data_IF_983873629865
#
_entry.id   IF_983873629865
#
_cell.length_a   1.000
_cell.length_b   1.000
_cell.length_c   1.000
_cell.angle_alpha   90.00
_cell.angle_beta   90.00
_cell.angle_gamma   90.00
#
_symmetry.space_group_name_H-M   'P 1'
#
loop_
_entity.id
_entity.type
_entity.pdbx_description
1 polymer ?
#
# COMPACT_ATOMS: atom_id res chain seq x y z
N UNK A 1 33.86 -38.13 33.90
CA UNK A 1 32.78 -38.23 34.39
C UNK A 1 31.77 -39.26 34.29
N UNK A 2 31.91 -40.35 34.15
CA UNK A 2 31.81 -42.16 34.54
C UNK A 2 30.03 -41.86 34.89
N UNK A 3 28.58 -42.71 34.50
CA UNK A 3 27.33 -42.80 35.19
C UNK A 3 27.49 -44.40 35.14
N UNK A 4 27.18 -44.87 36.61
CA UNK A 4 26.98 -45.84 37.40
C UNK A 4 25.55 -46.74 36.46
N UNK A 5 26.37 -48.13 36.67
CA UNK A 5 24.81 -49.01 35.87
C UNK A 5 23.35 -48.69 36.13
N UNK A 6 23.23 -48.60 37.74
CA UNK A 6 22.50 -48.10 38.20
C UNK A 6 21.40 -46.51 37.80
N UNK A 7 22.49 -45.85 37.78
CA UNK A 7 21.98 -44.63 37.04
C UNK A 7 21.78 -44.53 35.50
N UNK A 8 21.87 -45.28 34.53
CA UNK A 8 21.37 -45.69 33.48
C UNK A 8 19.83 -46.65 33.82
N UNK A 9 19.58 -47.13 34.77
CA UNK A 9 18.24 -47.94 34.51
C UNK A 9 17.68 -46.88 35.01
N UNK A 10 17.94 -45.84 36.29
CA UNK A 10 17.19 -44.97 37.02
C UNK A 10 16.61 -44.07 35.72
N UNK A 11 17.80 -43.67 34.84
CA UNK A 11 17.55 -42.29 34.15
C UNK A 11 17.02 -43.36 32.76
N UNK A 12 16.34 -44.62 32.67
CA UNK A 12 15.80 -45.30 31.50
C UNK A 12 14.24 -45.18 32.13
N UNK A 13 14.07 -45.35 33.47
CA UNK A 13 12.95 -45.63 34.17
C UNK A 13 12.20 -43.82 34.07
N UNK A 14 12.90 -43.01 33.94
CA UNK A 14 12.79 -42.01 34.32
C UNK A 14 12.50 -41.08 32.84
N UNK A 15 12.73 -41.58 31.77
CA UNK A 15 13.07 -41.76 30.69
C UNK A 15 11.41 -41.65 30.27
N UNK A 16 10.82 -40.72 30.17
CA UNK A 16 9.30 -40.31 29.84
C UNK A 16 8.83 -41.33 28.76
N UNK A 17 7.74 -42.17 29.36
CA UNK A 17 6.46 -42.79 28.97
C UNK A 17 6.16 -41.67 28.45
N UNK A 18 6.17 -41.62 26.74
CA UNK A 18 5.49 -40.39 25.91
C UNK A 18 3.95 -41.51 26.10
N UNK A 19 2.91 -40.13 26.74
CA UNK A 19 1.47 -40.51 26.40
C UNK A 19 1.17 -40.92 25.15
N UNK A 20 0.14 -42.04 24.86
CA UNK A 20 -0.34 -42.25 24.08
C UNK A 20 -0.53 -41.32 22.63
N UNK A 21 0.24 -40.93 21.58
CA UNK A 21 0.10 -39.99 20.57
C UNK A 21 -1.67 -40.22 20.53
N UNK A 22 -2.02 -38.56 20.14
CA UNK A 22 -3.36 -38.58 19.87
C UNK A 22 -3.71 -38.77 18.49
N UNK A 23 -4.93 -39.64 17.80
CA UNK A 23 -5.31 -40.30 17.11
C UNK A 23 -4.74 -39.23 15.83
N UNK A 24 -4.01 -39.44 14.92
CA UNK A 24 -4.15 -38.26 13.43
C UNK A 24 -5.14 -37.78 13.06
N UNK A 25 -5.68 -36.69 13.19
CA UNK A 25 -6.85 -36.47 12.23
C UNK A 25 -6.81 -37.15 11.69
N UNK A 26 -7.88 -37.43 10.88
CA UNK A 26 -7.96 -38.40 9.70
C UNK A 26 -8.21 -37.38 8.63
N UNK A 27 -7.00 -37.68 7.44
CA UNK A 27 -7.04 -37.00 6.05
C UNK A 27 -7.61 -36.55 5.50
N UNK A 28 -9.14 -36.30 5.93
CA UNK A 28 -10.04 -36.05 5.05
C UNK A 28 -9.29 -35.28 3.69
N UNK A 29 -9.50 -36.19 2.44
CA UNK A 29 -8.86 -36.17 1.20
C UNK A 29 -10.57 -34.74 0.95
N UNK A 30 -10.85 -33.99 1.57
CA UNK A 30 -11.83 -32.88 1.11
C UNK A 30 -10.33 -31.89 0.11
N UNK A 31 -11.32 -31.52 -1.08
CA UNK A 31 -10.58 -31.29 -2.18
C UNK A 31 -9.74 -29.49 -1.16
N UNK A 32 -8.97 -29.76 -1.13
CA UNK A 32 -8.18 -28.17 -0.61
C UNK A 32 -9.24 -27.21 -0.24
N UNK A 33 -9.78 -27.65 0.69
CA UNK A 33 -10.76 -26.15 0.95
C UNK A 33 -10.51 -25.41 0.86
N UNK A 34 -11.14 -24.58 -0.47
CA UNK A 34 -10.49 -23.51 -1.19
C UNK A 34 -10.47 -22.18 -0.18
N UNK A 35 -9.19 -21.79 0.72
CA UNK A 35 -9.25 -20.88 1.11
C UNK A 35 -9.82 -19.83 0.73
N UNK A 36 -10.56 -19.21 1.35
CA UNK A 36 -11.54 -17.75 0.89
C UNK A 36 -10.41 -16.75 0.27
N UNK A 37 -9.80 -16.58 -0.26
CA UNK A 37 -9.08 -15.72 -0.96
C UNK A 37 -9.58 -14.21 -0.66
N UNK A 38 -9.06 -13.58 0.05
CA UNK A 38 -9.42 -11.77 -0.14
C UNK A 38 -9.53 -11.22 -1.07
N UNK A 39 -10.27 -10.80 -1.85
CA UNK A 39 -10.07 -10.44 -3.00
C UNK A 39 -8.93 -9.46 -3.64
N UNK A 40 -8.88 -8.42 -2.69
CA UNK A 40 -6.62 -8.42 -2.67
C UNK A 40 -5.83 -8.96 -2.95
N UNK A 41 -5.94 -10.41 -2.30
CA UNK A 41 -4.91 -11.32 -2.88
C UNK A 41 -5.08 -12.41 -4.28
N UNK A 42 -6.51 -12.08 -4.86
CA UNK A 42 -6.70 -12.61 -6.35
C UNK A 42 -6.53 -11.76 -7.52
N UNK A 43 -7.04 -10.47 -7.38
CA UNK A 43 -6.20 -9.53 -8.20
C UNK A 43 -5.01 -9.49 -8.87
N UNK A 44 -5.53 -8.96 -10.24
CA UNK A 44 -4.32 -9.12 -11.02
C UNK A 44 -3.95 -7.23 -11.66
N UNK A 45 -5.27 -6.45 -11.75
CA UNK A 45 -4.95 -5.07 -12.05
C UNK A 45 -4.48 -4.33 -11.02
N UNK A 46 -3.33 -3.91 -11.51
CA UNK A 46 -3.07 -3.13 -10.30
C UNK A 46 -3.91 -1.52 -9.39
N UNK A 47 -4.49 -1.20 -10.44
CA UNK A 47 -5.80 -0.09 -10.53
C UNK A 47 -6.78 -0.94 -9.50
N UNK A 48 -7.34 -1.67 -9.24
CA UNK A 48 -8.21 -2.22 -8.51
C UNK A 48 -7.80 -2.57 -7.47
N UNK A 49 -6.61 -3.07 -7.11
CA UNK A 49 -5.59 -4.11 -6.55
C UNK A 49 -5.96 -2.73 -5.07
N UNK A 50 -5.36 -1.57 -5.52
CA UNK A 50 -5.02 -0.37 -4.48
C UNK A 50 -6.16 0.01 -4.18
N UNK A 51 -7.50 0.08 -4.95
CA UNK A 51 -8.61 0.49 -4.67
C UNK A 51 -9.19 -0.88 -3.69
N UNK A 52 -9.02 -2.27 -3.52
CA UNK A 52 -9.50 -2.51 -2.89
C UNK A 52 -8.56 -2.70 -1.59
N UNK A 53 -7.44 -2.73 -1.24
CA UNK A 53 -6.16 -2.04 -0.31
C UNK A 53 -6.71 -0.72 0.64
N UNK A 54 -7.61 0.32 -0.47
CA UNK A 54 -8.26 1.61 0.35
C UNK A 54 -9.46 1.32 0.95
N UNK A 55 -9.98 0.31 0.53
CA UNK A 55 -11.00 -0.11 1.43
C UNK A 55 -11.31 -0.77 2.13
N UNK A 56 -10.14 -2.05 2.23
CA UNK A 56 -9.77 -3.09 3.98
C UNK A 56 -9.15 -2.56 4.37
N UNK A 57 -8.60 -0.96 4.41
CA UNK A 57 -7.39 -0.22 5.25
C UNK A 57 -7.51 0.82 5.52
N UNK A 58 -8.64 0.87 6.61
CA UNK A 58 -9.27 2.06 7.11
C UNK A 58 -8.33 2.99 8.23
N UNK A 59 -7.28 2.08 8.65
CA UNK A 59 -6.04 2.44 9.34
C UNK A 59 -5.19 3.00 8.78
N UNK A 60 -4.93 3.02 6.74
CA UNK A 60 -3.32 2.84 6.35
C UNK A 60 -2.85 2.07 6.44
N UNK A 61 -2.94 1.14 6.65
CA UNK A 61 -1.95 -0.42 7.49
C UNK A 61 -1.83 -0.98 6.42
N UNK A 62 -1.23 -1.61 5.49
CA UNK A 62 -1.42 -2.07 4.35
C UNK A 62 0.18 -3.17 4.68
N UNK A 63 -0.29 -4.80 4.58
CA UNK A 63 0.78 -5.78 4.91
C UNK A 63 1.89 -5.75 3.63
N UNK A 64 2.61 -5.63 4.18
CA UNK A 64 4.58 -5.70 3.11
C UNK A 64 4.21 -6.53 2.15
N UNK A 65 3.87 -7.22 1.71
CA UNK A 65 3.53 -8.61 0.46
C UNK A 65 2.55 -7.73 0.05
N UNK A 66 1.53 -7.34 -0.16
CA UNK A 66 0.44 -6.79 -0.71
C UNK A 66 0.47 -5.72 -1.51
N UNK A 67 1.79 -4.85 -1.14
CA UNK A 67 2.54 -3.97 -1.46
C UNK A 67 3.85 -4.18 -2.67
N UNK A 68 4.23 -5.00 -1.94
CA UNK A 68 5.23 -5.68 -2.67
C UNK A 68 4.94 -6.35 -4.28
N UNK A 69 3.72 -6.85 -3.90
CA UNK A 69 2.77 -7.16 -4.97
C UNK A 69 2.37 -6.13 -6.32
N UNK A 70 2.06 -4.80 -5.91
CA UNK A 70 1.41 -3.91 -6.14
C UNK A 70 2.20 -3.38 -6.98
N UNK A 71 3.53 -3.08 -6.40
CA UNK A 71 4.62 -2.49 -7.47
C UNK A 71 5.02 -3.59 -8.73
N UNK A 72 5.06 -4.90 -8.22
CA UNK A 72 5.13 -5.70 -9.22
C UNK A 72 4.22 -5.87 -10.59
N UNK A 73 3.22 -5.37 -10.02
CA UNK A 73 1.94 -5.54 -11.21
C UNK A 73 2.07 -4.18 -11.57
N UNK A 74 2.42 -3.30 -11.26
CA UNK A 74 2.36 -1.76 -11.61
C UNK A 74 3.92 -1.81 -12.82
N UNK A 75 5.18 -2.92 -12.13
CA UNK A 75 6.38 -2.28 -13.12
C UNK A 75 5.85 -3.50 -14.34
N UNK A 76 5.12 -4.33 -14.58
CA UNK A 76 4.94 -5.36 -15.71
C UNK A 76 4.11 -4.60 -16.77
N UNK A 77 2.96 -3.42 -15.78
CA UNK A 77 2.14 -2.51 -16.73
C UNK A 77 2.89 -1.56 -17.68
N UNK A 78 4.50 -1.23 -17.20
CA UNK A 78 4.51 0.00 -17.60
C UNK A 78 5.73 -0.31 -18.97
N UNK A 79 5.85 -0.06 -20.03
CA UNK A 79 4.93 1.15 -21.09
C UNK A 79 3.89 1.32 -22.10
N UNK A 80 3.56 -0.03 -22.31
CA UNK A 80 3.03 -0.45 -23.57
C UNK A 80 1.51 -0.09 -23.55
N UNK A 81 1.01 0.55 -22.31
CA UNK A 81 -0.55 0.36 -22.13
C UNK A 81 -1.08 1.96 -21.03
N UNK A 82 -0.15 3.05 -21.26
CA UNK A 82 -1.20 4.17 -20.86
C UNK A 82 -1.96 4.57 -22.34
N UNK A 83 -3.07 3.74 -22.16
CA UNK A 83 -3.73 4.54 -23.02
C UNK A 83 -4.47 5.83 -22.13
N UNK A 84 -4.92 7.00 -22.86
CA UNK A 84 -5.47 8.34 -22.45
C UNK A 84 -6.52 8.46 -22.08
N UNK A 85 -7.33 7.19 -21.84
CA UNK A 85 -8.47 6.97 -21.19
C UNK A 85 -8.52 7.49 -19.24
N UNK A 86 -7.61 6.88 -18.91
CA UNK A 86 -7.50 7.12 -17.63
C UNK A 86 -7.18 8.79 -16.87
N UNK A 87 -6.78 9.41 -18.05
CA UNK A 87 -6.62 11.30 -18.19
C UNK A 87 -7.99 12.03 -18.19
N UNK A 88 -8.83 10.91 -18.37
CA UNK A 88 -10.34 11.21 -18.58
C UNK A 88 -11.02 11.74 -17.45
N UNK A 89 -10.61 11.70 -16.35
CA UNK A 89 -11.15 11.96 -15.03
C UNK A 89 -10.52 12.92 -13.93
N UNK A 90 -9.25 13.38 -14.66
CA UNK A 90 -8.13 14.61 -14.17
C UNK A 90 -8.60 16.14 -14.53
N UNK A 91 -9.08 16.80 -13.89
CA UNK A 91 -9.16 17.98 -14.18
C UNK A 91 -8.35 18.68 -15.66
N UNK A 92 -8.20 19.25 -16.73
CA UNK A 92 -7.07 19.35 -17.02
C UNK A 92 -6.18 20.20 -16.35
N UNK A 93 -4.91 19.84 -16.20
CA UNK A 93 -4.06 20.75 -15.69
C UNK A 93 -4.07 21.98 -16.88
N UNK A 94 -4.04 22.88 -16.08
CA UNK A 94 -3.79 24.29 -16.59
C UNK A 94 -2.91 24.55 -17.36
N UNK A 95 -3.02 24.19 -18.66
CA UNK A 95 -1.71 24.62 -20.22
C UNK A 95 -1.24 26.16 -19.96
N UNK A 96 -0.18 26.50 -18.60
CA UNK A 96 0.63 27.22 -18.66
C UNK A 96 1.17 27.41 -20.10
N UNK A 97 0.97 28.41 -20.74
CA UNK A 97 1.61 29.02 -21.60
C UNK A 97 3.01 29.70 -21.66
N UNK A 98 4.09 28.46 -21.50
CA UNK A 98 5.12 29.23 -21.63
C UNK A 98 5.48 30.20 -22.72
N UNK A 99 5.46 31.34 -22.50
CA UNK A 99 5.78 32.72 -22.92
C UNK A 99 6.94 32.90 -22.75
N UNK A 100 8.00 32.87 -23.51
CA UNK A 100 9.08 33.04 -22.81
C UNK A 100 9.69 34.33 -22.36
N UNK A 101 9.74 34.85 -21.42
CA UNK A 101 10.47 35.83 -21.03
C UNK A 101 10.59 35.60 -19.49
N UNK A 102 12.40 35.72 -19.10
CA UNK A 102 12.50 35.96 -17.67
C UNK A 102 12.32 37.07 -16.68
N UNK A 103 11.03 37.26 -16.53
CA UNK A 103 10.81 38.45 -15.68
C UNK A 103 10.23 37.52 -14.40
N UNK A 104 10.80 37.20 -12.94
CA UNK A 104 10.55 36.95 -11.97
C UNK A 104 9.41 38.18 -11.14
N UNK A 105 8.41 37.83 -12.03
CA UNK A 105 6.88 38.79 -11.71
C UNK A 105 5.80 37.60 -11.05
N UNK A 106 5.41 37.32 -10.45
CA UNK A 106 4.14 36.71 -10.45
C UNK A 106 3.30 36.44 -11.40
N UNK A 107 2.48 36.23 -12.28
CA UNK A 107 1.82 36.66 -12.95
C UNK A 107 0.39 36.19 -12.78
N UNK A 108 -0.89 36.73 -12.61
CA UNK A 108 -1.61 36.34 -12.15
C UNK A 108 -2.63 35.66 -13.31
N UNK A 109 -2.88 34.63 -13.00
CA UNK A 109 -3.66 33.84 -13.68
C UNK A 109 -5.39 34.53 -14.00
N UNK A 110 -5.54 34.05 -15.48
CA UNK A 110 -6.82 35.30 -15.86
C UNK A 110 -7.97 34.40 -15.47
N UNK A 111 -8.29 34.61 -14.48
CA UNK A 111 -9.68 34.53 -13.37
C UNK A 111 -10.80 35.45 -13.56
N UNK A 112 -11.87 35.39 -13.69
CA UNK A 112 -12.89 36.59 -13.55
C UNK A 112 -13.02 36.97 -12.40
N UNK A 113 -13.26 38.10 -12.16
CA UNK A 113 -13.00 38.59 -11.03
C UNK A 113 -14.47 38.90 -9.90
N UNK A 114 -14.36 37.96 -8.75
CA UNK A 114 -15.03 37.51 -7.89
C UNK A 114 -15.71 36.12 -8.02
N UNK A 115 -14.46 35.25 -8.60
CA UNK A 115 -14.99 33.96 -8.55
C UNK A 115 -14.61 33.07 -7.42
N UNK A 116 -15.13 31.98 -7.00
CA UNK A 116 -13.97 30.88 -6.36
C UNK A 116 -12.94 31.07 -6.08
N UNK A 117 -12.46 30.92 -7.80
CA UNK A 117 -11.35 30.45 -7.95
C UNK A 117 -9.85 31.40 -8.05
N UNK A 118 -10.58 33.07 -7.83
CA UNK A 118 -9.17 34.30 -7.53
C UNK A 118 -9.00 33.74 -5.71
N UNK A 119 -10.66 33.78 -5.28
CA UNK A 119 -10.44 33.79 -3.72
C UNK A 119 -9.38 32.05 -3.10
N UNK A 120 -9.42 31.41 -4.20
CA UNK A 120 -8.53 29.95 -3.69
C UNK A 120 -7.32 30.68 -4.22
N UNK A 121 -6.70 31.54 -5.48
CA UNK A 121 -5.50 31.90 -5.58
C UNK A 121 -4.89 33.02 -4.43
N UNK A 122 -5.66 33.86 -4.09
CA UNK A 122 -5.35 34.47 -3.33
C UNK A 122 -4.94 33.88 -1.65
N UNK A 123 -5.87 33.20 -1.34
CA UNK A 123 -5.79 32.21 -0.26
C UNK A 123 -4.18 32.30 -0.17
N UNK A 124 -3.97 31.11 -1.07
CA UNK A 124 -2.91 30.34 -1.28
C UNK A 124 -1.47 31.42 -1.31
N UNK A 125 -1.88 32.56 -1.86
CA UNK A 125 -0.78 33.55 -2.08
C UNK A 125 -0.50 34.10 -0.96
N UNK A 126 -1.40 34.00 0.44
CA UNK A 126 -1.21 34.51 1.66
C UNK A 126 -0.43 33.38 2.04
N UNK A 127 -0.88 32.07 1.73
CA UNK A 127 0.03 31.06 2.63
C UNK A 127 1.16 30.93 2.86
N UNK A 128 1.51 31.14 1.29
CA UNK A 128 2.75 31.30 0.65
C UNK A 128 4.04 32.10 1.49
N UNK A 129 3.23 33.16 1.61
CA UNK A 129 4.10 34.82 2.17
C UNK A 129 4.03 34.41 4.04
N UNK A 130 2.68 33.81 4.71
CA UNK A 130 2.99 33.52 6.26
C UNK A 130 4.26 32.95 6.49
N UNK A 131 4.50 31.85 5.61
CA UNK A 131 5.49 30.76 5.66
C UNK A 131 7.24 31.78 5.91
N UNK A 132 6.52 32.34 5.16
CA UNK A 132 7.90 33.63 5.25
C UNK A 132 8.16 34.24 6.54
N UNK A 133 7.52 34.76 7.16
CA UNK A 133 7.82 35.80 8.02
C UNK A 133 7.43 35.23 9.66
N UNK A 134 7.69 33.98 9.36
CA UNK A 134 8.04 32.87 10.69
C UNK A 134 9.21 32.32 10.78
N UNK A 135 10.15 32.66 9.79
CA UNK A 135 11.85 32.81 10.34
C UNK A 135 12.61 33.88 10.16
N UNK A 136 12.60 34.82 11.54
CA UNK A 136 13.49 35.27 12.56
C UNK A 136 13.65 35.05 13.53
#
# INVERSE_FOLDING_TARGET
>A
MSFDSRSLDRLRELGRSLPKRLPEPESAVTPKARQVRHKVETEQDPDVLFRELMQVSPDGQVPEHLMARLKQLEEQRSPQRRSPSDAANLPPLPKTQTGQGKTTRPQRPNVPAGSEEETLYVAFSQLLLEDDESSD
#
